data_IF_113361984349
#
_entry.id   IF_113361984349
#
_cell.length_a   1.000
_cell.length_b   1.000
_cell.length_c   1.000
_cell.angle_alpha   90.00
_cell.angle_beta   90.00
_cell.angle_gamma   90.00
#
_symmetry.space_group_name_H-M   'P 1'
#
loop_
_entity.id
_entity.type
_entity.pdbx_description
1 polymer ?
#
# COMPACT_ATOMS: atom_id res chain seq x y z
N UNK A 1 -19.38 -8.72 -4.46
CA UNK A 1 -19.09 -7.57 -4.31
C UNK A 1 -20.16 -6.84 -4.08
N UNK A 2 -21.19 -6.65 -5.06
CA UNK A 2 -22.03 -5.43 -5.42
C UNK A 2 -22.78 -5.67 -4.79
N UNK A 3 -23.38 -6.33 -3.66
CA UNK A 3 -24.73 -6.24 -2.52
C UNK A 3 -24.27 -6.10 -0.95
N UNK A 4 -22.65 -5.72 -0.95
CA UNK A 4 -22.61 -5.83 0.55
C UNK A 4 -21.97 -4.27 0.78
N UNK A 5 -22.56 -3.71 1.80
CA UNK A 5 -22.22 -2.10 2.13
C UNK A 5 -20.40 -2.16 2.83
N UNK A 6 -19.45 -1.37 2.06
CA UNK A 6 -17.82 -1.56 2.33
C UNK A 6 -17.88 -0.03 2.96
N UNK A 7 -17.52 -0.54 4.11
CA UNK A 7 -16.87 1.13 4.86
C UNK A 7 -15.74 1.25 5.00
N UNK A 8 -14.86 0.61 4.54
CA UNK A 8 -13.37 0.78 4.73
C UNK A 8 -12.65 -0.15 4.03
N UNK A 9 -11.73 0.09 2.84
CA UNK A 9 -11.14 -0.54 2.09
C UNK A 9 -9.89 -0.33 2.31
N UNK A 10 -8.81 -1.03 2.65
CA UNK A 10 -7.28 -1.03 2.92
C UNK A 10 -6.64 -1.22 1.49
N UNK A 11 -6.79 -0.10 0.63
CA UNK A 11 -5.83 -0.25 -0.49
C UNK A 11 -4.61 -0.32 -0.42
N UNK A 12 -3.61 -1.79 -1.07
CA UNK A 12 -2.16 -2.13 -0.72
C UNK A 12 -1.66 -2.69 -2.40
N UNK A 13 -1.55 -2.10 -3.24
CA UNK A 13 -1.47 -2.32 -4.80
C UNK A 13 -0.34 -1.36 -5.04
N UNK A 14 0.36 -2.21 -6.32
CA UNK A 14 1.41 -1.42 -7.13
C UNK A 14 2.64 -2.07 -6.83
N UNK A 15 3.10 -2.85 -6.10
CA UNK A 15 4.15 -3.26 -5.45
C UNK A 15 4.55 -4.66 -6.76
N UNK A 16 3.82 -5.41 -7.62
CA UNK A 16 3.97 -6.07 -8.59
C UNK A 16 4.35 -5.20 -9.92
N UNK A 17 3.34 -4.16 -9.89
CA UNK A 17 4.02 -3.12 -10.80
C UNK A 17 5.58 -2.64 -11.22
N UNK A 18 5.85 -2.26 -9.66
CA UNK A 18 7.31 -1.79 -9.52
C UNK A 18 8.02 -3.20 -10.09
N UNK A 19 7.87 -4.33 -9.60
CA UNK A 19 8.92 -5.12 -9.60
C UNK A 19 8.95 -5.52 -11.08
N UNK A 20 8.04 -5.26 -11.73
CA UNK A 20 7.92 -5.12 -13.14
C UNK A 20 8.88 -4.08 -13.93
N UNK A 21 9.16 -2.90 -13.01
CA UNK A 21 9.95 -1.96 -13.75
C UNK A 21 8.60 -1.12 -14.45
N UNK A 22 7.69 -1.12 -13.90
CA UNK A 22 6.29 0.08 -14.84
C UNK A 22 6.63 1.35 -14.61
N UNK A 23 6.68 1.88 -15.21
CA UNK A 23 6.65 3.69 -15.12
C UNK A 23 5.76 4.10 -14.55
N UNK A 24 6.66 4.63 -13.12
CA UNK A 24 5.74 5.02 -11.93
C UNK A 24 4.66 6.15 -12.31
N UNK A 25 4.50 6.73 -13.21
CA UNK A 25 3.42 7.79 -13.73
C UNK A 25 2.26 6.88 -14.23
N UNK A 26 2.10 5.66 -14.93
CA UNK A 26 1.15 4.82 -15.38
C UNK A 26 0.61 3.98 -13.80
N UNK A 27 1.65 3.78 -12.51
CA UNK A 27 1.04 3.43 -11.50
C UNK A 27 0.11 4.32 -10.49
N UNK A 28 0.94 5.20 -10.72
CA UNK A 28 -0.31 6.17 -9.98
C UNK A 28 -1.25 7.16 -10.77
N UNK A 29 -1.44 6.58 -12.23
CA UNK A 29 -2.51 7.27 -12.46
C UNK A 29 -3.69 5.79 -12.32
N UNK A 30 -2.98 4.19 -12.65
CA UNK A 30 -3.73 3.26 -11.79
C UNK A 30 -4.29 3.66 -10.42
N UNK A 31 -3.74 3.74 -9.52
CA UNK A 31 -3.83 4.22 -7.97
C UNK A 31 -5.43 5.52 -8.10
N UNK A 32 -4.50 6.29 -8.45
CA UNK A 32 -5.68 7.66 -8.48
C UNK A 32 -7.18 7.11 -9.01
N UNK A 33 -7.04 6.35 -10.24
CA UNK A 33 -8.42 6.09 -10.34
C UNK A 33 -9.27 4.83 -9.25
N UNK A 34 -8.35 4.58 -8.94
CA UNK A 34 -9.28 3.08 -7.80
C UNK A 34 -9.54 3.94 -6.76
N UNK A 35 -8.76 5.32 -6.35
CA UNK A 35 -9.29 6.43 -4.94
C UNK A 35 -10.15 6.93 -5.43
N UNK A 36 -10.12 7.72 -6.87
CA UNK A 36 -11.59 8.47 -6.86
C UNK A 36 -12.59 7.69 -6.83
N UNK A 37 -12.61 6.37 -7.97
CA UNK A 37 -13.83 5.49 -7.83
C UNK A 37 -14.69 5.21 -6.00
N UNK A 38 -13.79 5.06 -5.33
CA UNK A 38 -13.48 4.22 -3.90
C UNK A 38 -14.45 5.48 -3.29
N UNK A 39 -13.95 6.94 -3.38
CA UNK A 39 -14.55 8.20 -2.71
C UNK A 39 -15.70 8.49 -3.52
N UNK A 40 -16.09 8.19 -4.95
CA UNK A 40 -17.14 8.29 -5.16
C UNK A 40 -18.88 7.09 -4.49
N UNK A 41 -18.05 6.53 -4.00
CA UNK A 41 -18.79 5.85 -3.28
C UNK A 41 -18.84 6.06 -1.53
N UNK A 42 -18.07 6.85 -1.30
CA UNK A 42 -18.18 6.95 0.42
C UNK A 42 -17.15 6.13 0.61
N UNK A 43 -16.33 5.59 0.12
CA UNK A 43 -16.22 4.34 1.18
C UNK A 43 -14.73 4.82 1.93
N UNK A 44 -14.08 4.84 2.27
CA UNK A 44 -13.09 5.32 3.18
C UNK A 44 -11.56 4.37 3.22
N UNK A 45 -10.84 5.43 2.89
CA UNK A 45 -9.50 4.42 2.16
C UNK A 45 -8.28 4.47 3.30
N UNK A 46 -7.81 3.21 3.61
CA UNK A 46 -6.40 3.27 3.94
C UNK A 46 -5.44 3.04 2.80
N UNK A 47 -4.63 4.01 2.59
CA UNK A 47 -3.50 3.47 1.27
C UNK A 47 -2.34 3.01 2.30
N UNK A 48 -2.05 1.68 1.98
CA UNK A 48 -0.93 1.19 2.39
C UNK A 48 0.37 1.27 1.20
N UNK A 49 1.37 1.96 1.58
CA UNK A 49 2.49 2.41 0.92
C UNK A 49 3.14 1.20 0.89
N UNK A 50 4.06 1.27 -0.07
CA UNK A 50 5.15 0.84 -0.69
C UNK A 50 6.54 1.19 -1.10
N UNK A 51 7.87 0.65 -1.09
CA UNK A 51 9.03 1.41 -1.33
C UNK A 51 9.93 0.24 -2.07
N UNK A 52 10.36 0.97 -3.58
CA UNK A 52 11.14 0.60 -4.08
C UNK A 52 12.69 -0.26 -4.26
N UNK A 53 12.85 -1.27 -4.31
CA UNK A 53 14.04 -2.04 -4.47
C UNK A 53 15.13 -0.91 -4.76
N UNK A 54 15.96 -1.15 -4.26
CA UNK A 54 17.65 0.21 -4.34
C UNK A 54 18.06 -0.22 -5.88
N UNK A 55 17.80 -1.46 -6.32
CA UNK A 55 18.26 -2.38 -7.58
C UNK A 55 17.63 -1.56 -8.80
N UNK A 56 16.60 -1.33 -8.62
CA UNK A 56 15.98 -0.08 -10.00
C UNK A 56 16.35 1.09 -10.41
N UNK A 57 17.65 1.41 -9.53
CA UNK A 57 18.20 2.93 -9.57
C UNK A 57 17.55 3.83 -8.53
N UNK A 58 18.19 4.72 -9.00
CA UNK A 58 17.79 6.06 -7.76
C UNK A 58 16.83 7.14 -8.06
N UNK A 59 16.69 7.03 -9.50
CA UNK A 59 15.50 7.80 -10.24
C UNK A 59 14.06 7.16 -10.33
N UNK A 60 14.24 5.36 -10.37
CA UNK A 60 13.29 4.96 -10.29
C UNK A 60 12.54 4.99 -8.67
N UNK A 61 13.31 4.17 -8.21
CA UNK A 61 12.98 5.08 -6.43
C UNK A 61 12.48 5.67 -6.22
N UNK A 62 13.10 7.15 -6.52
CA UNK A 62 12.61 8.51 -5.68
C UNK A 62 10.77 8.58 -6.35
N UNK A 63 10.31 8.34 -7.27
CA UNK A 63 9.23 8.59 -8.22
C UNK A 63 8.94 7.83 -8.23
N UNK A 64 8.69 6.30 -7.85
CA UNK A 64 7.75 5.26 -7.15
C UNK A 64 7.56 5.72 -5.42
N UNK A 65 8.73 5.95 -4.67
CA UNK A 65 8.18 5.94 -3.47
C UNK A 65 7.51 7.14 -2.74
N UNK A 66 7.48 8.28 -4.00
CA UNK A 66 6.70 9.24 -3.47
C UNK A 66 4.83 9.56 -4.07
N UNK A 67 5.00 8.24 -5.07
CA UNK A 67 3.49 8.10 -5.28
C UNK A 67 2.50 7.77 -4.24
N UNK A 68 2.85 7.30 -3.08
CA UNK A 68 1.83 6.78 -2.05
C UNK A 68 1.75 8.49 -1.37
N UNK A 69 2.96 8.87 -0.71
CA UNK A 69 2.26 9.84 0.45
C UNK A 69 1.39 11.23 -0.88
N UNK A 70 2.14 11.28 -1.94
CA UNK A 70 1.62 12.34 -2.75
C UNK A 70 0.01 11.78 -3.26
N UNK A 71 -0.07 11.00 -3.32
CA UNK A 71 -1.63 10.74 -3.18
C UNK A 71 -2.68 10.86 -2.23
N UNK A 72 -2.30 10.18 -1.21
CA UNK A 72 -2.86 10.42 0.25
C UNK A 72 -2.72 11.76 0.28
N UNK A 73 -1.66 12.52 0.11
CA UNK A 73 -1.68 14.09 0.56
C UNK A 73 -3.34 14.67 -0.36
N UNK A 74 -3.07 14.21 -1.59
CA UNK A 74 -4.21 15.00 -2.53
C UNK A 74 -5.30 14.48 -2.04
N UNK A 75 -5.66 13.45 -2.43
CA UNK A 75 -7.03 12.92 -1.49
C UNK A 75 -7.71 12.64 -0.45
N UNK A 76 -6.73 13.32 0.48
CA UNK A 76 -7.06 13.34 1.96
C UNK A 76 -7.18 11.97 2.57
N UNK A 77 -6.63 11.30 2.24
CA UNK A 77 -6.73 9.82 3.04
C UNK A 77 -5.78 9.46 3.85
N UNK A 78 -6.22 8.27 4.99
CA UNK A 78 -5.12 7.73 5.66
C UNK A 78 -4.35 7.11 4.98
N UNK A 79 -2.66 7.39 5.61
CA UNK A 79 -1.70 6.29 4.82
C UNK A 79 -1.04 5.74 5.86
N UNK A 80 -0.64 4.43 5.21
CA UNK A 80 0.80 3.44 5.97
C UNK A 80 1.94 3.93 5.47
N UNK A 81 3.34 4.36 5.63
CA UNK A 81 4.15 4.47 4.92
C UNK A 81 4.72 3.56 4.04
N UNK A 82 4.57 2.32 5.12
CA UNK A 82 5.17 1.15 4.20
C UNK A 82 4.57 -0.35 4.85
N UNK A 83 4.14 -0.79 4.01
CA UNK A 83 2.97 -1.68 4.53
C UNK A 83 4.41 -2.95 5.51
N UNK A 84 5.33 -3.08 4.52
CA UNK A 84 6.24 -4.32 4.67
C UNK A 84 6.81 -3.81 6.00
N UNK A 85 6.81 -2.47 6.76
CA UNK A 85 7.72 -2.33 7.42
C UNK A 85 8.28 -3.49 8.26
N UNK A 86 9.65 -3.79 9.05
CA UNK A 86 10.61 -4.87 9.46
C UNK A 86 10.03 -6.20 8.75
N UNK A 87 9.41 -6.46 7.65
CA UNK A 87 8.95 -7.58 6.98
C UNK A 87 10.13 -7.91 5.60
N UNK A 88 10.36 -6.62 5.03
CA UNK A 88 10.82 -6.95 4.01
C UNK A 88 11.89 -7.37 3.62
N UNK A 89 12.72 -8.11 2.68
CA UNK A 89 14.37 -8.32 2.71
C UNK A 89 14.43 -9.22 4.17
N UNK A 90 13.47 -9.22 4.93
CA UNK A 90 14.21 -10.01 6.46
C UNK A 90 13.49 -11.72 6.17
N UNK A 91 15.31 -12.43 5.86
CA UNK A 91 14.77 -14.38 5.46
C UNK A 91 13.75 -14.31 6.61
N UNK A 92 14.09 -14.41 7.99
CA UNK A 92 12.66 -15.01 8.72
C UNK A 92 11.36 -14.49 8.61
N UNK A 93 11.34 -14.16 7.71
CA UNK A 93 10.17 -13.46 7.98
C UNK A 93 9.24 -13.61 6.48
N UNK A 94 10.04 -13.88 5.81
CA UNK A 94 9.25 -14.69 4.06
C UNK A 94 9.64 -16.12 3.65
N UNK A 95 9.30 -16.24 3.10
CA UNK A 95 9.57 -17.44 2.24
C UNK A 95 10.83 -17.62 1.20
N UNK A 96 10.97 -18.96 0.78
CA UNK A 96 12.11 -19.09 0.11
C UNK A 96 12.34 -17.85 -1.05
N UNK A 97 11.33 -18.03 -1.35
CA UNK A 97 11.29 -16.75 -2.80
C UNK A 97 11.73 -15.20 -2.45
N UNK A 98 12.03 -15.07 -1.06
CA UNK A 98 12.35 -14.19 -0.55
C UNK A 98 11.66 -12.82 -0.78
N UNK A 99 10.20 -13.10 -1.36
CA UNK A 99 9.50 -11.58 -2.07
C UNK A 99 8.08 -11.85 -1.25
N UNK A 100 7.78 -13.04 -0.54
CA UNK A 100 6.27 -13.49 -0.10
C UNK A 100 6.45 -13.54 1.26
N UNK A 101 5.72 -13.16 2.20
CA UNK A 101 5.92 -13.09 3.96
C UNK A 101 5.48 -14.94 4.01
N UNK A 102 6.21 -14.99 5.27
CA UNK A 102 5.37 -16.36 5.81
C UNK A 102 4.57 -16.02 6.97
N UNK A 103 4.29 -17.26 7.41
CA UNK A 103 3.36 -16.84 8.88
C UNK A 103 3.45 -15.89 9.72
N UNK A 104 5.18 -15.86 9.99
CA UNK A 104 5.38 -14.57 10.97
C UNK A 104 5.49 -13.30 10.55
N UNK A 105 5.89 -13.09 8.92
CA UNK A 105 6.05 -11.56 8.45
C UNK A 105 4.51 -11.42 8.05
N UNK A 106 3.52 -12.35 8.29
CA UNK A 106 1.74 -11.74 8.10
C UNK A 106 1.27 -11.36 9.28
N UNK A 107 1.91 -11.62 10.14
CA UNK A 107 1.29 -11.30 11.64
C UNK A 107 1.98 -9.91 11.82
N UNK A 108 3.65 -9.59 11.35
CA UNK A 108 4.03 -8.18 11.65
C UNK A 108 3.09 -7.07 10.26
N UNK A 109 2.94 -7.80 9.36
CA UNK A 109 2.30 -6.94 8.52
C UNK A 109 0.81 -6.64 9.04
N UNK A 110 0.18 -7.58 9.87
CA UNK A 110 -0.89 -7.53 10.60
C UNK A 110 -0.84 -6.43 11.99
N UNK A 111 0.30 -6.17 12.33
CA UNK A 111 0.49 -5.27 13.47
C UNK A 111 1.15 -4.35 12.64
N UNK A 112 1.34 -4.03 11.83
CA UNK A 112 1.51 -2.69 10.97
C UNK A 112 0.33 -1.41 10.75
N UNK A 113 -1.08 -2.41 10.27
CA UNK A 113 -2.12 -2.48 9.87
C UNK A 113 -2.67 -1.58 10.95
N UNK A 114 -3.00 -2.25 11.92
CA UNK A 114 -3.47 -2.70 13.14
C UNK A 114 -4.09 -0.88 14.06
N UNK A 115 -2.51 -0.41 14.21
CA UNK A 115 -2.79 0.95 14.46
C UNK A 115 -3.31 1.81 13.82
N UNK A 116 -3.81 1.96 12.41
CA UNK A 116 -4.02 2.61 11.15
C UNK A 116 -5.56 2.33 11.18
N UNK A 117 -5.66 1.03 11.19
CA UNK A 117 -7.85 0.61 11.40
C UNK A 117 -8.00 1.49 12.51
N UNK A 118 -7.51 1.06 13.90
CA UNK A 118 -7.99 0.66 14.82
C UNK A 118 -8.36 2.91 14.87
N UNK A 119 -7.42 3.70 14.23
CA UNK A 119 -7.88 5.21 14.42
C UNK A 119 -8.79 5.38 13.54
N UNK A 120 -8.51 4.90 12.35
CA UNK A 120 -10.03 4.74 11.57
C UNK A 120 -11.29 4.90 12.06
N UNK A 121 -11.81 3.19 12.55
CA UNK A 121 -12.37 2.80 13.27
C UNK A 121 -13.00 3.70 14.28
N UNK A 122 -12.45 4.81 15.08
CA UNK A 122 -12.54 5.16 16.32
C UNK A 122 -12.86 6.87 15.27
N UNK A 123 -13.13 6.92 14.80
CA UNK A 123 -13.51 8.17 14.00
C UNK A 123 -14.95 8.37 13.39
N UNK A 124 -15.69 8.54 14.23
CA UNK A 124 -17.12 8.76 13.79
C UNK A 124 -17.27 10.11 13.29
#
# INVERSE_FOLDING_TARGET
IENKKIDIVILCLGANDMLRGTNPNIIKQNLKQIIERFQEKNITILLAGMISLETFGNKYKKSFDEIYPELARKFRISYLPFLLDGVALNPKLNLRDGKHPNALGVRQISINLEKKLISLLKKD
#
